data_IF_189478896559
#
_entry.id   IF_189478896559
#
_cell.length_a   1.000
_cell.length_b   1.000
_cell.length_c   1.000
_cell.angle_alpha   90.00
_cell.angle_beta   90.00
_cell.angle_gamma   90.00
#
_symmetry.space_group_name_H-M   'P 1'
#
loop_
_entity.id
_entity.type
_entity.pdbx_description
1 polymer ?
#
# COMPACT_ATOMS: atom_id res chain seq x y z
N UNK A 1 18.00 6.98 -8.03
CA UNK A 1 18.21 5.50 -8.10
C UNK A 1 16.83 4.62 -7.96
N UNK A 2 16.55 3.56 -8.43
CA UNK A 2 15.26 2.90 -8.20
C UNK A 2 15.28 2.13 -7.22
N UNK A 3 14.20 2.00 -7.03
CA UNK A 3 13.85 0.99 -5.24
C UNK A 3 12.90 0.19 -5.99
N UNK A 4 11.96 -0.28 -6.55
CA UNK A 4 11.68 -1.34 -7.13
C UNK A 4 11.35 -1.14 -8.95
N UNK A 5 11.64 -2.64 -9.46
CA UNK A 5 11.94 -2.72 -11.08
C UNK A 5 11.54 -3.74 -11.31
N UNK A 6 10.21 -3.54 -11.90
CA UNK A 6 9.52 -4.67 -12.39
C UNK A 6 9.55 -4.69 -13.84
N UNK A 7 9.77 -5.62 -14.48
CA UNK A 7 10.18 -6.44 -16.00
C UNK A 7 9.02 -7.31 -16.50
N UNK A 8 8.03 -7.42 -17.54
CA UNK A 8 7.50 -8.38 -18.28
C UNK A 8 6.85 -9.16 -17.08
N UNK A 9 6.06 -8.86 -15.74
CA UNK A 9 5.00 -8.95 -14.57
C UNK A 9 3.86 -9.54 -15.26
N UNK A 10 4.13 -10.64 -15.32
CA UNK A 10 3.05 -11.70 -15.87
C UNK A 10 2.21 -12.03 -14.38
N UNK A 11 0.75 -12.35 -14.10
CA UNK A 11 0.34 -12.58 -12.68
C UNK A 11 -1.17 -12.94 -12.97
N UNK A 12 -1.73 -13.87 -12.43
CA UNK A 12 -3.05 -14.32 -11.92
C UNK A 12 -3.78 -14.84 -10.78
N UNK A 13 -4.82 -15.53 -11.30
CA UNK A 13 -5.24 -16.08 -9.87
C UNK A 13 -5.62 -17.88 -9.95
N UNK A 14 -5.31 -17.89 -11.25
CA UNK A 14 -4.49 -19.34 -12.47
C UNK A 14 -3.84 -18.97 -13.68
N UNK A 15 -3.41 -19.87 -13.53
CA UNK A 15 -2.29 -20.26 -14.71
C UNK A 15 -2.54 -19.36 -16.30
N UNK A 16 -3.98 -20.05 -16.44
CA UNK A 16 -4.43 -19.50 -17.32
C UNK A 16 -5.05 -18.25 -17.66
N UNK A 17 -5.31 -17.77 -16.59
CA UNK A 17 -6.24 -16.35 -16.63
C UNK A 17 -5.63 -15.11 -16.15
N UNK A 18 -4.40 -15.16 -17.06
CA UNK A 18 -3.55 -13.70 -16.37
C UNK A 18 -4.44 -12.47 -16.25
N UNK A 19 -3.86 -12.06 -15.11
CA UNK A 19 -4.79 -10.36 -15.06
C UNK A 19 -3.93 -9.58 -15.25
N UNK A 20 -2.96 -9.33 -15.15
CA UNK A 20 -1.53 -9.13 -15.39
C UNK A 20 -0.71 -9.28 -16.45
N UNK A 21 -0.67 -8.50 -17.54
CA UNK A 21 -0.25 -9.09 -18.32
C UNK A 21 0.89 -7.96 -19.29
N UNK A 22 2.14 -8.32 -19.08
CA UNK A 22 3.30 -7.82 -19.54
C UNK A 22 3.44 -6.48 -18.59
N UNK A 23 3.82 -6.43 -17.25
CA UNK A 23 3.78 -4.76 -16.44
C UNK A 23 5.08 -4.32 -16.67
N UNK A 24 5.46 -3.61 -17.33
CA UNK A 24 6.75 -2.99 -16.57
C UNK A 24 6.36 -1.49 -16.03
N UNK A 25 7.39 -1.34 -15.09
CA UNK A 25 7.00 -0.40 -13.87
C UNK A 25 8.71 -0.10 -13.49
N UNK A 26 9.15 1.06 -12.75
CA UNK A 26 9.85 1.86 -12.31
C UNK A 26 9.49 2.49 -11.23
N UNK A 27 9.97 2.05 -10.05
CA UNK A 27 9.61 3.24 -8.80
C UNK A 27 11.04 3.42 -7.92
N UNK A 28 11.02 5.15 -8.26
CA UNK A 28 12.05 5.58 -7.36
C UNK A 28 11.82 5.82 -5.71
N UNK A 29 13.55 6.14 -5.06
CA UNK A 29 13.67 5.94 -3.88
C UNK A 29 12.66 7.12 -3.19
N UNK A 30 12.20 6.92 -2.59
CA UNK A 30 11.05 8.14 -1.66
C UNK A 30 9.62 8.69 -2.37
N UNK A 31 9.63 8.32 -3.87
CA UNK A 31 8.41 8.37 -4.75
C UNK A 31 6.90 7.66 -3.42
N UNK A 32 6.30 8.73 -3.96
CA UNK A 32 4.34 8.04 -4.43
C UNK A 32 4.20 7.63 -5.78
N UNK A 33 4.20 6.15 -5.67
CA UNK A 33 3.84 5.94 -6.96
C UNK A 33 2.49 5.85 -7.16
N UNK A 34 1.48 6.39 -7.95
CA UNK A 34 0.04 5.71 -8.08
C UNK A 34 -0.36 5.10 -8.76
N UNK A 35 -0.94 4.14 -8.66
CA UNK A 35 -1.97 2.99 -9.80
C UNK A 35 -3.02 3.09 -9.59
N UNK A 36 -3.40 3.94 -11.03
CA UNK A 36 -4.76 4.08 -10.89
C UNK A 36 -5.61 3.54 -11.79
N UNK A 37 -7.03 3.15 -11.96
CA UNK A 37 -7.64 2.69 -12.89
C UNK A 37 -8.89 2.03 -12.67
N UNK A 38 -10.14 1.63 -13.52
CA UNK A 38 -11.67 0.70 -13.29
C UNK A 38 -11.12 -0.19 -12.23
N UNK A 39 -12.25 -0.55 -11.49
CA UNK A 39 -12.65 -1.57 -10.99
C UNK A 39 -12.30 -2.73 -12.08
N UNK A 40 -11.37 -3.96 -11.61
CA UNK A 40 -11.35 -4.87 -12.25
C UNK A 40 -10.16 -5.03 -13.42
N UNK A 41 -9.37 -3.47 -13.35
CA UNK A 41 -8.09 -3.50 -13.77
C UNK A 41 -6.69 -4.35 -13.91
N UNK A 42 -7.03 -4.69 -12.47
CA UNK A 42 -5.70 -5.74 -12.25
C UNK A 42 -4.77 -4.93 -11.05
N UNK A 43 -5.17 -3.67 -10.37
CA UNK A 43 -4.84 -3.32 -9.15
C UNK A 43 -3.95 -3.66 -7.75
N UNK A 44 -5.15 -3.95 -7.22
CA UNK A 44 -5.13 -4.74 -6.09
C UNK A 44 -3.86 -5.87 -7.05
N UNK A 45 -4.40 -7.10 -7.83
CA UNK A 45 -3.43 -7.95 -8.08
C UNK A 45 -1.94 -7.66 -8.51
N UNK A 46 -1.69 -6.55 -8.90
CA UNK A 46 -0.25 -5.91 -8.83
C UNK A 46 0.61 -5.73 -7.50
N UNK A 47 -0.02 -5.09 -6.62
CA UNK A 47 0.29 -5.36 -5.14
C UNK A 47 0.71 -6.74 -4.54
N UNK A 48 -0.52 -7.41 -5.05
CA UNK A 48 0.08 -8.57 -4.63
C UNK A 48 0.46 -9.62 -5.63
N UNK A 49 1.12 -9.48 -6.66
CA UNK A 49 2.04 -10.00 -7.60
C UNK A 49 3.10 -9.32 -6.40
N UNK A 50 3.41 -8.28 -5.81
CA UNK A 50 4.78 -7.70 -5.42
C UNK A 50 5.46 -8.64 -4.55
N UNK A 51 4.25 -9.02 -3.82
CA UNK A 51 3.94 -9.35 -2.55
C UNK A 51 4.27 -11.17 -2.81
N UNK A 52 4.19 -11.48 -3.48
CA UNK A 52 4.11 -12.97 -4.19
C UNK A 52 3.48 -13.90 -3.15
N UNK A 53 1.49 -13.45 -3.25
CA UNK A 53 0.78 -13.79 -2.47
C UNK A 53 -0.14 -14.16 -3.66
N UNK A 54 0.42 -14.19 -4.78
CA UNK A 54 -0.61 -14.73 -6.17
C UNK A 54 0.19 -16.36 -6.28
N UNK A 55 -1.07 -17.30 -6.73
CA UNK A 55 -0.76 -18.96 -7.07
C UNK A 55 -0.08 -18.58 -8.58
N UNK A 56 -0.01 -17.50 -9.31
CA UNK A 56 0.43 -17.51 -10.27
C UNK A 56 1.74 -16.29 -10.78
N UNK A 57 2.78 -16.16 -11.04
CA UNK A 57 3.61 -14.73 -11.04
C UNK A 57 4.72 -15.75 -12.30
N UNK A 58 4.88 -14.80 -13.30
CA UNK A 58 5.90 -14.45 -13.94
C UNK A 58 6.64 -13.67 -14.31
N UNK A 59 8.04 -13.24 -14.82
CA UNK A 59 9.11 -12.12 -15.08
C UNK A 59 9.49 -11.66 -13.33
N UNK A 60 10.35 -10.36 -13.71
CA UNK A 60 11.78 -9.89 -13.22
C UNK A 60 11.28 -9.04 -12.12
N UNK A 61 11.13 -9.13 -11.16
CA UNK A 61 11.27 -8.35 -9.94
C UNK A 61 12.23 -7.71 -9.17
N UNK A 62 13.12 -6.18 -9.13
CA UNK A 62 14.17 -6.42 -8.58
C UNK A 62 13.95 -5.36 -7.53
N UNK A 63 14.34 -4.96 -6.03
CA UNK A 63 14.24 -4.59 -5.61
C UNK A 63 15.66 -4.24 -4.70
N UNK A 64 15.90 -2.78 -4.71
CA UNK A 64 17.43 -2.21 -4.25
C UNK A 64 18.42 -3.14 -5.63
N UNK A 65 17.69 -3.05 -6.42
CA UNK A 65 18.85 -4.28 -7.74
C UNK A 65 19.27 -5.46 -7.35
N UNK A 66 18.32 -6.27 -6.34
CA UNK A 66 18.15 -7.44 -5.89
C UNK A 66 17.02 -8.17 -6.68
N UNK A 67 17.00 -9.36 -7.14
CA UNK A 67 15.76 -9.92 -7.81
C UNK A 67 15.42 -10.38 -6.56
N UNK A 68 13.60 -10.32 -6.25
CA UNK A 68 12.99 -11.11 -5.66
C UNK A 68 11.94 -11.48 -6.12
N UNK A 69 12.40 -12.21 -7.40
CA UNK A 69 10.93 -12.73 -8.06
C UNK A 69 10.39 -14.41 -7.44
N UNK A 70 11.74 -14.93 -7.16
CA UNK A 70 11.53 -15.83 -5.63
C UNK A 70 11.00 -15.97 -4.56
N UNK A 71 11.22 -14.87 -4.00
CA UNK A 71 11.14 -14.68 -2.37
C UNK A 71 9.72 -14.94 -2.24
N UNK A 72 9.77 -16.17 -0.84
CA UNK A 72 8.29 -15.93 -0.51
C UNK A 72 7.52 -14.34 0.28
N UNK A 73 6.94 -14.15 0.68
CA UNK A 73 5.90 -13.08 1.27
C UNK A 73 6.69 -12.59 2.63
N UNK A 74 6.95 -13.80 3.29
CA UNK A 74 7.55 -13.08 4.92
C UNK A 74 9.41 -13.23 4.55
N UNK A 75 9.94 -13.41 3.50
CA UNK A 75 11.31 -12.58 2.78
C UNK A 75 11.39 -11.35 2.75
N UNK A 76 9.95 -11.34 2.09
CA UNK A 76 10.02 -9.63 1.11
C UNK A 76 9.43 -8.96 2.61
N UNK A 77 8.82 -9.51 3.38
CA UNK A 77 8.52 -8.42 4.62
C UNK A 77 10.15 -8.13 4.95
N UNK A 78 10.62 -9.02 5.75
CA UNK A 78 12.10 -9.04 6.33
C UNK A 78 12.46 -8.12 5.32
N UNK A 79 13.02 -7.97 3.86
CA UNK A 79 13.34 -6.56 3.23
C UNK A 79 13.07 -5.55 3.41
N UNK A 80 11.93 -5.28 4.13
CA UNK A 80 11.50 -4.25 4.07
C UNK A 80 10.37 -3.68 3.12
N UNK A 81 9.70 -4.77 2.69
CA UNK A 81 8.09 -4.44 1.51
C UNK A 81 7.31 -4.74 2.07
N UNK A 82 6.22 -4.02 2.74
CA UNK A 82 4.92 -4.13 3.61
C UNK A 82 4.12 -3.90 2.31
N UNK A 83 2.36 -4.06 2.70
CA UNK A 83 0.94 -4.19 1.97
C UNK A 83 0.17 -4.10 2.96
N UNK A 84 -0.83 -2.76 3.16
CA UNK A 84 -2.05 -2.47 3.83
C UNK A 84 -2.51 -2.89 2.76
N UNK A 85 -3.44 -3.77 3.05
CA UNK A 85 -4.64 -4.57 1.87
C UNK A 85 -5.83 -3.50 2.70
N UNK A 86 -6.88 -2.88 0.98
CA UNK A 86 -8.27 -2.39 1.14
C UNK A 86 -9.07 -3.07 2.25
N UNK A 87 -9.72 -1.66 2.39
CA UNK A 87 -10.55 -2.07 4.08
C UNK A 87 -9.91 -2.52 5.35
N UNK A 88 -8.51 -2.17 5.49
CA UNK A 88 -8.31 -2.10 6.76
C UNK A 88 -8.10 -3.31 7.53
N UNK A 89 -7.62 -4.80 6.75
CA UNK A 89 -7.87 -6.03 6.93
C UNK A 89 -6.60 -6.05 8.29
N UNK A 90 -7.66 -6.48 9.31
CA UNK A 90 -6.71 -6.72 10.82
C UNK A 90 -7.90 -8.16 11.45
N UNK A 91 -6.88 -8.65 12.07
CA UNK A 91 -7.77 -10.00 13.22
C UNK A 91 -8.64 -9.38 14.20
N UNK A 92 -10.14 -8.98 13.27
CA UNK A 92 -11.33 -8.67 14.28
C UNK A 92 -11.52 -9.21 14.98
N UNK A 93 -11.25 -10.45 15.86
CA UNK A 93 -11.58 -11.23 16.77
C UNK A 93 -10.48 -10.89 18.22
N UNK A 94 -9.24 -10.21 17.56
CA UNK A 94 -7.98 -9.94 18.58
C UNK A 94 -8.43 -8.39 18.93
N UNK A 95 -7.71 -8.12 20.27
CA UNK A 95 -7.70 -6.66 20.60
C UNK A 95 -6.47 -6.15 19.35
N UNK A 96 -6.95 -4.41 19.95
CA UNK A 96 -5.68 -3.39 19.08
C UNK A 96 -4.36 -4.10 19.96
N UNK A 97 -4.13 -4.23 20.94
CA UNK A 97 -2.91 -4.68 21.42
C UNK A 97 -2.42 -6.04 20.99
N UNK A 98 -3.43 -6.90 20.86
CA UNK A 98 -2.58 -8.24 20.10
C UNK A 98 -2.26 -8.09 18.62
N UNK A 99 -3.70 -7.05 17.86
CA UNK A 99 -3.15 -7.07 16.60
C UNK A 99 -1.55 -6.26 16.40
N UNK A 100 -1.62 -5.66 17.56
CA UNK A 100 -0.14 -4.60 17.33
C UNK A 100 1.09 -5.82 17.47
N UNK A 101 1.00 -6.73 19.13
CA UNK A 101 1.93 -7.96 19.51
C UNK A 101 2.25 -8.70 17.86
N UNK A 102 0.85 -9.47 17.10
CA UNK A 102 1.16 -9.95 15.91
C UNK A 102 2.11 -9.25 15.04
N UNK A 103 1.80 -8.20 15.20
CA UNK A 103 2.23 -7.14 13.58
C UNK A 103 3.70 -7.17 14.44
N UNK A 104 4.19 -6.66 15.53
CA UNK A 104 5.68 -5.89 16.01
C UNK A 104 6.45 -7.39 16.54
N UNK A 105 5.38 -8.97 16.53
CA UNK A 105 6.59 -9.96 17.32
C UNK A 105 7.34 -9.73 18.27
N UNK A 106 8.21 -10.40 18.77
CA UNK A 106 9.03 -10.41 19.96
C UNK A 106 9.86 -9.50 19.95
N UNK A 107 10.93 -9.18 18.31
CA UNK A 107 11.99 -8.66 18.59
C UNK A 107 12.19 -7.12 18.03
N UNK A 108 11.23 -6.58 18.70
CA UNK A 108 11.38 -4.91 18.58
C UNK A 108 12.08 -4.16 18.69
N UNK A 109 12.31 -3.19 18.16
CA UNK A 109 13.26 -2.14 18.38
C UNK A 109 12.06 -0.91 19.44
N UNK A 110 12.69 -0.70 20.45
CA UNK A 110 11.72 -0.30 21.48
C UNK A 110 10.98 1.61 21.15
N UNK A 111 12.54 1.80 20.41
CA UNK A 111 12.51 3.10 20.07
C UNK A 111 11.41 3.48 18.74
N UNK A 112 11.72 2.66 17.72
CA UNK A 112 10.71 2.55 16.54
C UNK A 112 9.27 2.24 16.86
N UNK A 113 8.53 1.50 17.93
CA UNK A 113 7.87 1.16 18.18
C UNK A 113 7.15 2.38 18.91
N UNK A 114 7.30 2.98 19.67
CA UNK A 114 7.45 4.36 20.43
C UNK A 114 6.92 5.17 19.50
N UNK A 115 7.91 5.14 18.28
CA UNK A 115 7.62 6.45 17.10
C UNK A 115 6.82 6.04 16.56
N UNK A 116 6.42 4.84 15.78
CA UNK A 116 4.76 4.08 15.58
C UNK A 116 3.78 4.58 15.95
N UNK A 117 3.94 4.59 17.78
CA UNK A 117 2.66 4.54 18.63
C UNK A 117 2.45 6.19 18.76
N UNK A 118 3.42 7.51 18.41
CA UNK A 118 3.17 8.37 18.25
C UNK A 118 2.77 8.96 17.36
N UNK A 119 3.35 8.38 15.85
CA UNK A 119 2.58 8.64 14.72
C UNK A 119 1.36 8.50 14.16
N UNK A 120 0.84 7.23 15.28
CA UNK A 120 -0.76 6.80 14.64
C UNK A 120 -1.50 7.03 15.73
N UNK A 121 -2.68 8.00 15.23
CA UNK A 121 -3.46 8.94 16.47
C UNK A 121 -3.89 7.27 17.55
N UNK A 122 -4.93 6.62 16.66
CA UNK A 122 -5.35 6.06 17.46
C UNK A 122 -4.30 5.04 18.68
N UNK A 123 -3.13 4.80 18.42
CA UNK A 123 -2.34 4.14 19.39
C UNK A 123 -1.79 5.08 20.81
N UNK A 124 -1.65 6.68 19.98
CA UNK A 124 -1.34 7.66 20.89
C UNK A 124 -2.80 8.29 21.15
N UNK A 125 -3.98 7.66 21.52
CA UNK A 125 -5.09 8.07 22.34
C UNK A 125 -4.84 7.43 24.03
N UNK A 126 -5.40 8.64 24.66
CA UNK A 126 -5.56 8.70 26.11
C UNK A 126 -6.50 7.54 26.26
N UNK A 127 -7.51 7.21 25.56
CA UNK A 127 -8.18 5.57 25.94
C UNK A 127 -7.74 4.44 26.18
N UNK A 128 -7.15 4.07 27.53
CA UNK A 128 -6.45 3.06 27.32
C UNK A 128 -7.57 1.78 27.47
N UNK A 129 -8.62 2.01 27.57
CA UNK A 129 -9.72 0.88 27.39
C UNK A 129 -9.95 0.42 25.81
N UNK A 130 -9.30 1.63 25.11
CA UNK A 130 -9.66 1.10 23.40
C UNK A 130 -8.36 -0.33 22.97
N UNK A 131 -6.90 0.36 23.76
CA UNK A 131 -6.04 -1.02 23.67
C UNK A 131 -6.74 -2.00 23.38
N UNK A 132 -7.56 -2.72 24.20
CA UNK A 132 -8.05 -3.85 24.95
C UNK A 132 -9.44 -4.02 24.16
N UNK A 133 -10.11 -2.89 23.27
CA UNK A 133 -11.44 -3.33 22.35
C UNK A 133 -10.62 -4.09 21.37
N UNK A 134 -11.77 -5.32 20.67
CA UNK A 134 -11.57 -6.06 19.51
C UNK A 134 -11.99 -4.96 18.63
N UNK A 135 -10.92 -5.64 17.59
CA UNK A 135 -10.86 -4.52 16.48
C UNK A 135 -12.42 -4.38 15.65
N UNK A 136 -12.81 -5.27 15.58
CA UNK A 136 -14.57 -5.47 15.11
C UNK A 136 -15.55 -4.55 15.35
N UNK A 137 -15.00 -3.89 16.60
CA UNK A 137 -15.62 -2.58 17.67
C UNK A 137 -15.00 -1.00 17.47
N UNK A 138 -13.75 -1.47 16.43
CA UNK A 138 -13.44 -0.51 15.90
C UNK A 138 -14.20 0.46 14.82
N UNK A 139 -14.40 1.97 15.06
CA UNK A 139 -14.54 2.68 13.49
C UNK A 139 -13.60 2.35 12.57
N UNK A 140 -14.21 2.29 11.12
CA UNK A 140 -13.70 2.11 9.86
C UNK A 140 -12.19 2.79 9.91
N UNK A 141 -12.36 4.60 10.20
CA UNK A 141 -11.22 4.97 10.41
C UNK A 141 -9.93 4.35 11.24
N UNK A 142 -10.20 3.88 12.57
CA UNK A 142 -9.67 3.16 13.03
C UNK A 142 -9.33 2.36 13.18
N UNK A 143 -9.99 1.62 12.57
CA UNK A 143 -9.50 0.27 11.67
C UNK A 143 -8.40 0.11 10.78
N UNK A 144 -8.73 1.01 9.87
CA UNK A 144 -7.49 1.53 8.76
C UNK A 144 -6.29 1.94 9.21
N UNK A 145 -6.34 2.93 10.32
CA UNK A 145 -5.15 3.42 11.38
C UNK A 145 -4.36 2.06 12.09
N UNK A 146 -5.09 1.37 12.30
CA UNK A 146 -4.85 -0.10 13.19
C UNK A 146 -3.60 -0.93 12.05
N UNK A 147 -4.10 -1.41 10.74
CA UNK A 147 -4.06 -1.90 9.90
C UNK A 147 -2.58 -1.17 9.04
N UNK A 148 -2.25 0.38 9.15
CA UNK A 148 -1.39 1.03 8.72
C UNK A 148 -0.47 0.73 9.60
N UNK A 149 -0.92 0.60 11.16
CA UNK A 149 0.20 0.71 12.35
C UNK A 149 1.30 -0.71 12.29
N UNK A 150 0.33 -1.99 11.94
CA UNK A 150 0.55 -3.33 11.53
C UNK A 150 1.34 -3.48 10.52
N UNK A 151 1.12 -2.39 9.34
CA UNK A 151 1.96 -2.32 7.83
C UNK A 151 3.48 -1.70 8.13
N UNK A 152 3.42 -1.21 9.36
CA UNK A 152 4.72 -0.19 9.28
C UNK A 152 5.59 -1.01 10.62
N UNK A 153 4.69 -1.90 11.42
CA UNK A 153 5.70 -2.61 11.72
C UNK A 153 6.65 -3.67 11.47
N UNK A 154 6.45 -4.09 10.25
CA UNK A 154 8.14 -4.50 9.55
C UNK A 154 9.05 -3.51 9.18
N UNK A 155 9.05 -2.30 9.88
CA UNK A 155 10.19 -1.23 9.14
C UNK A 155 10.16 -1.30 7.94
N UNK A 156 9.17 -1.39 6.86
CA UNK A 156 8.85 -0.91 5.56
C UNK A 156 10.35 0.00 5.03
N UNK A 157 10.33 -0.67 3.76
CA UNK A 157 11.42 1.18 3.12
C UNK A 157 10.25 1.29 1.54
N UNK A 158 9.89 0.12 1.35
CA UNK A 158 8.55 0.24 0.35
C UNK A 158 6.86 -0.28 0.81
N UNK A 159 5.81 0.56 0.45
CA UNK A 159 4.63 0.30 1.64
C UNK A 159 3.83 0.04 0.41
N UNK A 160 2.95 -1.01 0.12
CA UNK A 160 2.02 -0.95 -1.02
C UNK A 160 1.33 -0.31 0.35
N UNK A 161 -0.15 0.76 -0.19
CA UNK A 161 -1.34 0.70 0.02
C UNK A 161 -2.20 0.48 -1.04
N UNK A 162 -3.35 -0.44 -0.86
CA UNK A 162 -4.21 -1.11 -1.29
C UNK A 162 -5.71 -0.53 -1.16
N UNK A 163 -6.29 0.68 -2.06
CA UNK A 163 -7.48 1.14 -1.42
C UNK A 163 -7.47 2.03 0.14
N UNK A 164 -6.92 2.63 0.82
CA UNK A 164 -6.29 3.07 2.02
C UNK A 164 -7.47 3.96 2.21
N UNK A 165 -8.42 4.17 1.47
CA UNK A 165 -9.37 5.17 1.56
C UNK A 165 -11.15 4.73 1.54
N UNK A 166 -11.11 3.16 0.98
CA UNK A 166 -12.20 2.35 0.62
C UNK A 166 -12.84 2.13 2.33
N UNK A 167 -14.83 2.53 1.76
CA UNK A 167 -15.17 2.31 2.95
C UNK A 167 -15.16 3.78 4.36
N UNK A 168 -14.36 4.78 4.13
CA UNK A 168 -13.84 6.24 4.76
C UNK A 168 -14.94 6.75 4.09
N UNK A 169 -15.61 7.77 5.49
CA UNK A 169 -16.34 8.74 5.37
C UNK A 169 -15.29 10.11 4.93
N UNK A 170 -15.69 10.78 4.27
CA UNK A 170 -14.89 12.33 3.82
C UNK A 170 -13.78 12.70 4.57
N UNK A 171 -14.31 13.19 6.05
CA UNK A 171 -13.37 13.38 6.79
C UNK A 171 -12.43 12.33 7.92
N UNK A 172 -12.69 10.99 7.55
CA UNK A 172 -12.21 9.99 7.55
C UNK A 172 -11.12 9.71 6.76
N UNK A 173 -11.42 9.89 5.19
CA UNK A 173 -10.30 9.93 4.36
C UNK A 173 -9.48 11.26 4.20
N UNK A 174 -9.96 12.52 4.60
CA UNK A 174 -8.75 13.52 4.46
C UNK A 174 -7.52 13.46 5.28
N UNK A 175 -8.33 12.83 7.01
CA UNK A 175 -7.22 12.30 8.48
C UNK A 175 -6.33 11.48 7.83
N UNK A 176 -6.86 10.32 7.24
CA UNK A 176 -5.77 9.36 6.66
C UNK A 176 -4.68 9.53 5.96
N UNK A 177 -5.46 10.47 4.80
CA UNK A 177 -4.05 11.50 4.00
C UNK A 177 -2.65 12.03 4.51
N UNK A 178 -3.66 13.38 5.58
CA UNK A 178 -2.57 13.49 6.09
C UNK A 178 -1.43 12.63 7.36
N UNK A 179 -2.23 11.61 8.00
CA UNK A 179 -1.95 10.51 8.25
C UNK A 179 -0.91 10.07 7.60
N UNK A 180 -1.05 9.56 6.20
CA UNK A 180 -0.22 9.36 5.23
C UNK A 180 1.41 10.09 4.70
N UNK A 181 0.99 11.38 4.73
CA UNK A 181 1.88 12.16 4.31
C UNK A 181 2.76 12.31 5.35
N UNK A 182 2.29 12.56 6.90
CA UNK A 182 2.97 12.19 7.85
C UNK A 182 4.27 11.11 8.04
N UNK A 183 3.76 10.03 7.57
CA UNK A 183 4.06 8.82 7.95
C UNK A 183 5.02 8.70 6.45
N UNK A 184 4.85 9.33 5.73
CA UNK A 184 6.08 9.04 4.68
C UNK A 184 7.53 10.34 4.39
N UNK A 185 6.96 10.96 5.15
CA UNK A 185 7.95 12.20 5.68
C UNK A 185 9.11 11.54 7.16
N UNK A 186 8.30 11.24 7.85
CA UNK A 186 9.14 10.92 9.07
C UNK A 186 9.88 9.51 8.98
N UNK A 187 9.53 8.82 8.27
CA UNK A 187 10.10 7.63 7.80
C UNK A 187 10.64 7.12 6.53
N UNK A 188 10.81 7.97 5.94
CA UNK A 188 11.08 7.98 4.00
C UNK A 188 10.63 7.39 3.61
N UNK A 189 9.54 6.73 2.93
CA UNK A 189 8.84 5.60 2.66
C UNK A 189 8.80 6.24 1.35
N UNK A 190 9.03 4.90 0.51
CA UNK A 190 8.95 4.47 -1.04
C UNK A 190 7.56 4.17 -0.91
N UNK A 191 6.30 4.43 -1.45
CA UNK A 191 5.07 4.16 -1.87
C UNK A 191 4.60 3.79 -2.80
N UNK A 192 3.89 2.39 -3.04
CA UNK A 192 3.29 2.35 -4.05
C UNK A 192 1.31 2.43 -3.56
N UNK A 193 0.61 3.62 -4.37
CA UNK A 193 -0.43 3.84 -3.76
C UNK A 193 -1.37 3.34 -4.61
N UNK A 194 -2.18 2.16 -4.68
CA UNK A 194 -3.40 1.65 -5.38
C UNK A 194 -4.33 2.17 -5.23
N UNK A 195 -4.68 2.90 -6.19
CA UNK A 195 -5.93 3.88 -5.75
C UNK A 195 -7.32 4.13 -6.92
N UNK A 196 -8.85 4.09 -6.46
CA UNK A 196 -9.70 4.31 -7.20
C UNK A 196 -10.15 5.72 -7.09
N UNK A 197 -9.80 6.70 -6.64
CA UNK A 197 -10.20 8.39 -6.20
C UNK A 197 -8.99 8.92 -7.03
N UNK A 198 -9.14 9.37 -7.84
CA UNK A 198 -8.47 10.15 -8.99
C UNK A 198 -7.80 10.91 -8.37
N UNK A 199 -8.50 12.17 -7.44
CA UNK A 199 -8.75 13.25 -6.79
C UNK A 199 -7.14 12.94 -5.62
N UNK A 200 -7.70 11.90 -4.90
CA UNK A 200 -6.84 11.66 -3.93
C UNK A 200 -5.62 11.17 -4.49
N UNK A 201 -4.99 10.33 -5.38
CA UNK A 201 -4.33 9.76 -5.84
C UNK A 201 -3.15 11.13 -6.86
N UNK A 202 -3.95 11.95 -7.51
CA UNK A 202 -3.54 12.71 -8.37
C UNK A 202 -2.80 13.92 -6.88
N UNK A 203 -3.37 14.65 -5.86
CA UNK A 203 -3.21 14.62 -4.63
C UNK A 203 -2.01 14.34 -3.87
N UNK A 204 -1.78 13.12 -3.60
CA UNK A 204 -0.52 12.21 -2.99
C UNK A 204 0.70 11.81 -3.76
N UNK A 205 0.48 11.81 -5.21
CA UNK A 205 1.23 10.86 -5.99
C UNK A 205 2.01 12.11 -6.75
N UNK A 206 3.71 11.77 -6.49
CA UNK A 206 4.50 11.99 -7.26
C UNK A 206 4.49 11.74 -9.03
N UNK A 207 4.18 10.89 -9.07
CA UNK A 207 3.67 9.86 -10.43
C UNK A 207 2.47 8.68 -10.57
N UNK A 208 2.01 8.94 -12.00
CA UNK A 208 0.80 7.79 -12.10
C UNK A 208 0.70 7.04 -12.50
N UNK A 209 0.76 5.81 -13.17
CA UNK A 209 0.69 4.66 -13.98
C UNK A 209 -1.25 4.34 -13.96
N UNK A 210 -1.46 4.42 -15.13
CA UNK A 210 -3.38 4.18 -15.29
C UNK A 210 -2.98 2.54 -15.88
N UNK A 211 -3.81 1.99 -15.06
CA UNK A 211 -3.66 0.28 -15.02
C UNK A 211 -5.14 0.44 -15.80
N UNK A 212 -5.03 -0.29 -16.93
CA UNK A 212 -6.39 -1.20 -17.78
C UNK A 212 -5.99 -2.57 -17.90
N UNK A 213 -7.34 -3.22 -18.09
CA UNK A 213 -7.05 -4.45 -18.71
C UNK A 213 -6.09 -5.48 -18.40
N UNK A 214 -5.22 -5.22 -17.26
CA UNK A 214 -3.78 -5.81 -16.74
C UNK A 214 -2.41 -5.19 -17.38
N UNK A 215 -2.68 -3.79 -18.19
CA UNK A 215 -1.57 -3.12 -19.19
C UNK A 215 -1.36 -2.28 -18.55
N UNK A 216 -0.26 -1.70 -18.49
CA UNK A 216 0.30 -0.11 -18.37
C UNK A 216 -0.57 0.36 -19.51
N UNK A 217 -1.67 1.20 -19.71
CA UNK A 217 -2.00 2.35 -20.49
C UNK A 217 -1.35 4.08 -20.74
N UNK A 218 -0.68 4.26 -19.71
CA UNK A 218 -0.04 5.59 -19.80
C UNK A 218 0.46 5.90 -18.30
N UNK A 219 1.60 6.36 -18.36
CA UNK A 219 2.35 6.79 -17.71
C UNK A 219 2.26 8.34 -17.38
N UNK A 220 2.30 9.25 -15.97
CA UNK A 220 1.59 10.57 -15.90
C UNK A 220 2.90 10.67 -14.71
N UNK A 221 3.76 11.32 -15.15
CA UNK A 221 4.48 12.10 -14.66
C UNK A 221 4.91 13.39 -13.98
N UNK A 222 3.95 14.13 -13.78
CA UNK A 222 3.61 15.53 -13.46
C UNK A 222 2.77 15.61 -12.84
N UNK A 223 2.50 16.18 -11.29
CA UNK A 223 1.57 16.12 -10.25
C UNK A 223 0.91 17.42 -11.01
N UNK A 224 -0.84 17.32 -10.39
CA UNK A 224 -1.80 18.39 -10.33
C UNK A 224 -2.61 17.93 -11.43
N UNK A 225 -2.92 19.16 -12.25
CA UNK A 225 -4.26 19.57 -13.26
C UNK A 225 -3.74 18.64 -14.21
N UNK A 226 -2.65 18.50 -15.30
CA UNK A 226 -1.94 17.87 -15.95
C UNK A 226 -1.98 16.40 -15.99
N UNK A 227 -1.65 16.14 -15.34
CA UNK A 227 -1.71 14.50 -14.50
C UNK A 227 -3.49 14.49 -14.71
N UNK A 228 -4.28 15.38 -13.87
CA UNK A 228 -5.96 14.98 -14.06
C UNK A 228 -6.04 14.95 -15.52
N UNK A 229 -6.23 15.48 -16.24
CA UNK A 229 -6.37 15.67 -17.61
C UNK A 229 -6.35 14.53 -18.05
N UNK A 230 -4.69 14.41 -17.90
CA UNK A 230 -4.64 13.21 -18.50
C UNK A 230 -5.03 12.11 -18.47
N UNK A 231 -5.15 11.75 -17.10
CA UNK A 231 -5.83 10.56 -16.11
C UNK A 231 -7.86 10.30 -17.30
N UNK A 232 -7.93 11.87 -16.48
CA UNK A 232 -9.45 11.96 -17.33
C UNK A 232 -9.81 11.42 -18.80
N UNK A 233 -8.78 11.95 -19.76
CA UNK A 233 -8.47 11.46 -21.06
C UNK A 233 -8.43 10.11 -21.30
N UNK A 234 -7.54 9.51 -20.58
CA UNK A 234 -7.33 7.78 -20.73
C UNK A 234 -8.22 7.16 -20.01
N UNK A 235 -9.76 7.34 -19.67
CA UNK A 235 -10.46 6.86 -18.85
C UNK A 235 -12.10 6.99 -19.57
N UNK A 236 -11.92 8.17 -20.50
CA UNK A 236 -12.83 8.79 -21.35
C UNK A 236 -13.90 9.32 -20.77
N UNK A 237 -13.40 10.04 -19.61
CA UNK A 237 -14.32 10.89 -18.65
C UNK A 237 -13.75 12.83 -18.98
#
# INVERSE_FOLDING_TARGET
MSKLVIKDLHAGYMKEIEILKGIDLNVHHGEVMGVIGLNGSGKSTLGKAIMNILPYRSGEILFNGKDISALSARELSRLGISIMRQGGQVFTMMTVLENLDVAFGNNLDIAYRDMITSLVPLLNSQDKELMKRTADKLSGGQRHQLALAMALATKPSLLILDEPSAGLSPLSVEKMYCLLEEVKRTLNLTIILIEQNINKAISFCDRCILLSQGTIGKICDKPGEEMRKDIMAALGL
#
